data_IF_116717481247
#
_entry.id   IF_116717481247
#
_cell.length_a   1.000
_cell.length_b   1.000
_cell.length_c   1.000
_cell.angle_alpha   90.00
_cell.angle_beta   90.00
_cell.angle_gamma   90.00
#
_symmetry.space_group_name_H-M   'P 1'
#
loop_
_entity.id
_entity.type
_entity.pdbx_description
1 polymer ?
#
# COMPACT_ATOMS: atom_id res chain seq x y z
N UNK A 1 -23.55 -5.88 1.03
CA UNK A 1 -23.81 -5.84 -0.90
C UNK A 1 -22.58 -5.25 -1.40
N UNK A 2 -21.64 -6.40 -1.82
CA UNK A 2 -20.49 -6.53 -2.30
C UNK A 2 -19.85 -6.25 -3.95
N UNK A 3 -20.17 -4.75 -4.02
CA UNK A 3 -19.98 -4.13 -5.00
C UNK A 3 -18.15 -5.16 -5.70
N UNK A 4 -18.26 -5.59 -6.65
CA UNK A 4 -18.21 -6.64 -7.54
C UNK A 4 -17.45 -4.81 -8.31
N UNK A 5 -16.79 -4.57 -8.26
CA UNK A 5 -16.06 -3.73 -8.87
C UNK A 5 -15.51 -4.58 -10.46
N UNK A 6 -16.63 -4.26 -11.30
CA UNK A 6 -16.75 -4.30 -12.54
C UNK A 6 -15.21 -3.61 -13.25
N UNK A 7 -14.17 -4.76 -13.61
CA UNK A 7 -13.08 -3.84 -14.33
C UNK A 7 -13.83 -3.66 -15.33
N UNK A 8 -14.11 -1.51 -15.57
CA UNK A 8 -14.60 -0.89 -16.51
C UNK A 8 -13.56 -1.14 -17.69
N UNK A 9 -13.64 -2.29 -18.89
CA UNK A 9 -13.12 -2.55 -19.90
C UNK A 9 -12.23 -3.18 -20.00
N UNK A 10 -11.94 -4.16 -20.93
CA UNK A 10 -10.72 -4.70 -21.42
C UNK A 10 -10.88 -3.35 -22.64
N UNK A 11 -11.26 -2.80 -22.83
CA UNK A 11 -10.81 -1.64 -23.92
C UNK A 11 -8.72 -1.36 -24.09
N UNK A 12 -8.55 -1.87 -25.11
CA UNK A 12 -7.33 -1.66 -25.35
C UNK A 12 -6.14 -2.60 -24.73
N UNK A 13 -6.41 -4.24 -24.42
CA UNK A 13 -5.16 -4.95 -24.52
C UNK A 13 -5.22 -5.18 -26.05
N UNK A 14 -4.92 -4.46 -26.71
CA UNK A 14 -5.03 -4.68 -28.21
C UNK A 14 -4.63 -6.30 -28.81
N UNK A 15 -5.00 -7.50 -29.54
CA UNK A 15 -4.23 -8.39 -29.88
C UNK A 15 -2.70 -7.83 -30.05
N UNK A 16 -2.20 -6.81 -30.02
CA UNK A 16 -0.72 -6.75 -30.23
C UNK A 16 -0.12 -6.94 -28.49
N UNK A 17 -0.94 -6.80 -27.73
CA UNK A 17 -0.25 -6.44 -26.38
C UNK A 17 -0.30 -7.94 -25.62
N UNK A 18 1.15 -8.13 -25.52
CA UNK A 18 1.60 -9.35 -24.91
C UNK A 18 1.23 -9.33 -23.54
N UNK A 19 1.32 -8.07 -22.75
CA UNK A 19 0.47 -7.94 -21.13
C UNK A 19 0.52 -6.78 -20.56
N UNK A 20 -0.37 -6.37 -19.59
CA UNK A 20 -0.56 -5.21 -18.76
C UNK A 20 -0.82 -5.47 -17.38
N UNK A 21 0.08 -4.56 -16.76
CA UNK A 21 0.38 -4.29 -15.18
C UNK A 21 -0.85 -3.15 -14.65
N UNK A 22 -1.28 -3.46 -13.74
CA UNK A 22 -1.62 -2.61 -12.74
C UNK A 22 -1.41 -2.19 -11.76
N UNK A 23 -0.52 -1.01 -11.35
CA UNK A 23 -0.13 -0.96 -10.23
C UNK A 23 -1.59 0.07 -8.84
N UNK A 24 -1.80 -0.54 -7.76
CA UNK A 24 -2.20 -0.36 -7.26
C UNK A 24 -2.20 0.48 -5.59
N UNK A 25 -2.75 1.45 -5.27
CA UNK A 25 -2.32 1.92 -4.12
C UNK A 25 -3.02 0.83 -2.39
N UNK A 26 -2.08 0.84 -1.86
CA UNK A 26 -1.99 0.32 -0.44
C UNK A 26 -3.39 0.40 0.38
N UNK A 27 -3.61 1.91 0.53
CA UNK A 27 -4.50 1.79 0.95
C UNK A 27 -5.98 2.35 0.20
N UNK A 28 -5.94 2.34 -0.80
CA UNK A 28 -7.37 2.65 -1.27
C UNK A 28 -7.70 1.51 -2.52
N UNK A 29 -6.58 0.39 -2.69
CA UNK A 29 -6.97 -0.13 -3.74
C UNK A 29 -6.95 0.38 -5.33
N UNK A 30 -7.30 1.79 -5.20
CA UNK A 30 -7.23 2.32 -6.42
C UNK A 30 -5.92 2.04 -7.33
N UNK A 31 -5.76 2.24 -9.25
CA UNK A 31 -4.81 2.25 -9.80
C UNK A 31 -4.11 3.10 -9.40
N UNK A 32 -2.75 3.07 -8.82
CA UNK A 32 -1.95 4.51 -9.22
C UNK A 32 -1.88 4.89 -10.72
N UNK A 33 -1.88 6.32 -11.42
CA UNK A 33 -1.94 6.53 -12.72
C UNK A 33 -0.29 7.01 -12.81
N UNK A 34 0.37 7.85 -11.88
CA UNK A 34 1.60 8.75 -12.30
C UNK A 34 2.13 8.36 -10.91
N UNK A 35 3.29 9.11 -11.24
CA UNK A 35 4.96 9.25 -10.62
C UNK A 35 5.27 7.72 -10.08
N UNK A 36 5.40 6.61 -11.27
CA UNK A 36 6.19 5.50 -11.38
C UNK A 36 7.07 5.37 -12.39
N UNK A 37 7.98 4.94 -12.38
CA UNK A 37 9.11 4.25 -13.58
C UNK A 37 8.81 2.66 -12.78
N UNK A 38 8.45 2.35 -14.21
CA UNK A 38 7.90 0.79 -14.46
C UNK A 38 8.99 -0.01 -15.40
N UNK A 39 9.58 -0.86 -15.55
CA UNK A 39 10.12 -1.46 -16.13
C UNK A 39 10.59 -3.15 -16.25
N UNK A 40 10.39 -3.99 -17.27
CA UNK A 40 9.76 -5.51 -17.26
C UNK A 40 11.23 -6.01 -17.86
N UNK A 41 11.98 -6.73 -17.16
CA UNK A 41 13.21 -7.77 -17.70
C UNK A 41 13.49 -8.27 -18.98
N UNK A 42 14.01 -7.57 -20.08
CA UNK A 42 14.44 -8.46 -21.13
C UNK A 42 13.58 -7.74 -22.17
N UNK A 43 12.27 -6.93 -21.95
CA UNK A 43 11.39 -5.75 -22.47
C UNK A 43 11.97 -4.51 -22.84
N UNK A 44 11.57 -3.41 -23.73
CA UNK A 44 11.85 -2.21 -23.91
C UNK A 44 10.66 -1.81 -22.81
N UNK A 45 10.25 -0.27 -22.95
CA UNK A 45 9.74 0.38 -21.97
C UNK A 45 8.02 0.19 -22.21
N UNK A 46 7.44 0.02 -21.11
CA UNK A 46 6.07 0.20 -21.49
C UNK A 46 5.00 1.18 -22.20
N UNK A 47 4.46 1.14 -22.48
CA UNK A 47 3.37 2.17 -22.99
C UNK A 47 2.33 2.29 -22.12
N UNK A 48 2.22 3.54 -21.72
CA UNK A 48 1.33 3.94 -20.71
C UNK A 48 -0.03 4.03 -20.71
N UNK A 49 -1.01 3.52 -20.62
CA UNK A 49 -2.63 3.85 -21.65
C UNK A 49 -3.30 4.90 -20.06
N UNK A 50 -4.33 5.38 -21.11
CA UNK A 50 -5.09 6.23 -20.22
C UNK A 50 -6.03 5.80 -18.88
N UNK A 51 -5.98 4.47 -18.80
CA UNK A 51 -6.51 4.28 -17.40
C UNK A 51 -5.12 4.22 -16.51
N UNK A 52 -4.28 4.52 -16.66
CA UNK A 52 -2.64 4.35 -15.83
C UNK A 52 -2.08 2.67 -16.12
N UNK A 53 -2.73 1.46 -16.86
CA UNK A 53 -1.71 0.58 -17.11
C UNK A 53 -0.72 0.85 -18.25
N UNK A 54 0.67 -0.26 -17.48
CA UNK A 54 1.63 -0.17 -18.24
C UNK A 54 1.60 -1.23 -18.98
N UNK A 55 1.62 -1.36 -20.30
CA UNK A 55 1.02 -2.34 -21.74
C UNK A 55 2.64 -2.91 -22.34
N UNK A 56 3.33 -3.71 -22.25
CA UNK A 56 4.20 -4.51 -23.67
C UNK A 56 3.43 -4.92 -25.00
N UNK A 57 3.97 -4.38 -25.82
CA UNK A 57 3.65 -5.03 -26.56
C UNK A 57 4.20 -6.25 -27.52
N UNK A 58 3.92 -7.39 -27.99
CA UNK A 58 4.50 -7.99 -28.66
C UNK A 58 5.36 -7.95 -30.02
N UNK A 59 6.53 -8.02 -30.02
CA UNK A 59 7.25 -8.72 -31.27
C UNK A 59 7.69 -9.47 -31.85
N UNK A 60 7.76 -10.56 -30.45
CA UNK A 60 8.50 -12.08 -31.08
C UNK A 60 7.00 -13.27 -30.68
N UNK A 61 7.32 -14.53 -30.74
CA UNK A 61 6.22 -14.95 -30.97
C UNK A 61 5.61 -15.72 -28.92
N UNK A 62 4.46 -15.80 -29.28
CA UNK A 62 3.32 -16.10 -28.25
C UNK A 62 4.59 -16.79 -27.70
N UNK A 63 5.17 -16.98 -26.41
CA UNK A 63 5.52 -18.08 -25.66
C UNK A 63 5.19 -18.03 -23.70
N UNK A 64 5.41 -19.30 -23.09
CA UNK A 64 5.10 -18.97 -22.05
C UNK A 64 6.31 -18.59 -21.45
N UNK A 65 6.28 -17.44 -20.21
CA UNK A 65 7.64 -16.53 -19.84
C UNK A 65 7.13 -16.51 -17.99
N UNK A 66 9.03 -16.36 -17.75
CA UNK A 66 8.63 -15.62 -16.42
C UNK A 66 9.40 -14.67 -16.54
N UNK A 67 8.95 -13.33 -15.82
CA UNK A 67 8.80 -12.10 -16.51
C UNK A 67 9.34 -11.24 -15.03
N UNK A 68 10.43 -10.40 -15.05
CA UNK A 68 10.41 -9.56 -13.64
C UNK A 68 10.12 -8.09 -14.00
N UNK A 69 8.93 -7.69 -12.96
CA UNK A 69 8.66 -6.13 -13.08
C UNK A 69 9.30 -5.97 -12.01
N UNK A 70 9.87 -4.14 -12.58
CA UNK A 70 10.09 -3.98 -11.17
C UNK A 70 9.37 -2.51 -11.20
N UNK A 71 9.03 -1.49 -10.12
CA UNK A 71 8.94 -0.48 -10.32
C UNK A 71 9.12 0.87 -8.79
N UNK A 72 9.29 1.75 -9.19
CA UNK A 72 9.90 2.91 -8.71
C UNK A 72 9.14 3.89 -8.66
N UNK A 73 9.00 4.28 -7.42
CA UNK A 73 8.40 5.81 -6.93
C UNK A 73 9.13 6.97 -7.36
N UNK A 74 8.80 7.98 -8.70
CA UNK A 74 9.34 8.99 -8.44
C UNK A 74 10.29 10.07 -7.12
N UNK A 75 8.49 9.90 -6.74
CA UNK A 75 8.48 10.60 -4.96
C UNK A 75 8.98 10.07 -4.03
N UNK A 76 9.50 8.90 -3.76
CA UNK A 76 9.34 7.75 -3.16
C UNK A 76 8.29 7.46 -1.79
N UNK A 77 7.14 8.10 -2.67
CA UNK A 77 5.82 7.23 -1.48
C UNK A 77 5.63 5.51 -1.51
N UNK A 78 5.75 5.11 -2.36
CA UNK A 78 6.05 3.80 -2.57
C UNK A 78 6.92 3.14 -2.48
N UNK A 79 7.71 2.21 -1.44
CA UNK A 79 8.90 1.12 -1.54
C UNK A 79 9.15 0.66 -3.18
N UNK A 80 10.17 0.80 -3.57
CA UNK A 80 10.40 -0.09 -5.01
C UNK A 80 9.54 -1.54 -4.55
N UNK A 81 9.61 -2.09 -6.15
CA UNK A 81 8.65 -3.26 -6.22
C UNK A 81 9.46 -4.07 -6.89
N UNK A 82 9.83 -5.15 -7.02
CA UNK A 82 10.17 -6.27 -7.95
C UNK A 82 9.51 -7.77 -8.26
N UNK A 83 8.59 -7.71 -8.56
CA UNK A 83 8.14 -9.18 -8.64
C UNK A 83 7.90 -9.70 -9.89
N UNK A 84 8.14 -10.92 -9.90
CA UNK A 84 7.99 -12.10 -10.57
C UNK A 84 7.12 -12.73 -11.18
N UNK A 85 6.42 -12.51 -12.41
CA UNK A 85 4.93 -12.58 -12.62
C UNK A 85 5.53 -14.01 -14.12
N UNK A 86 4.61 -14.61 -14.25
CA UNK A 86 4.21 -15.70 -14.88
C UNK A 86 3.23 -14.88 -16.44
N UNK A 87 3.40 -14.67 -17.31
CA UNK A 87 2.91 -14.50 -18.40
C UNK A 87 2.79 -15.25 -19.88
N UNK A 88 1.38 -15.58 -19.48
CA UNK A 88 0.90 -16.89 -20.65
C UNK A 88 1.55 -16.89 -21.87
N UNK A 89 1.41 -17.82 -22.50
CA UNK A 89 1.53 -17.82 -24.51
C UNK A 89 -0.16 -17.21 -24.58
N UNK A 90 0.35 -15.74 -25.67
CA UNK A 90 -1.00 -15.49 -26.67
C UNK A 90 -2.12 -15.96 -27.09
N UNK A 91 -2.49 -17.49 -26.79
CA UNK A 91 -3.26 -18.79 -27.53
C UNK A 91 -4.84 -18.23 -27.50
N UNK A 92 -5.56 -18.82 -28.29
CA UNK A 92 -6.96 -18.14 -28.59
C UNK A 92 -7.70 -18.83 -26.98
N UNK A 93 -7.59 -19.72 -26.70
CA UNK A 93 -7.85 -19.92 -24.99
C UNK A 93 -7.57 -18.58 -23.71
N UNK A 94 -6.59 -17.81 -23.83
CA UNK A 94 -6.39 -16.72 -23.25
C UNK A 94 -7.05 -15.40 -23.65
N UNK A 95 -8.01 -15.31 -22.45
CA UNK A 95 -8.93 -13.82 -22.54
C UNK A 95 -7.57 -13.08 -22.30
N UNK A 96 -7.99 -11.45 -22.65
CA UNK A 96 -7.47 -10.31 -22.03
C UNK A 96 -6.92 -10.35 -20.36
N UNK A 97 -8.10 -10.76 -19.83
CA UNK A 97 -8.44 -10.29 -18.37
C UNK A 97 -6.35 -11.17 -17.72
N UNK A 98 -6.41 -12.30 -18.16
CA UNK A 98 -5.08 -12.87 -18.18
C UNK A 98 -4.16 -12.73 -18.00
N UNK A 99 -4.33 -11.58 -18.99
CA UNK A 99 -2.99 -11.08 -19.29
C UNK A 99 -2.73 -9.60 -18.36
N UNK A 100 -3.81 -9.38 -17.45
CA UNK A 100 -3.94 -8.09 -17.22
C UNK A 100 -3.18 -8.42 -15.55
N UNK A 101 -2.27 -8.09 -15.27
CA UNK A 101 -1.43 -8.65 -13.74
C UNK A 101 -1.63 -7.20 -12.85
N UNK A 102 -2.22 -7.30 -11.38
CA UNK A 102 -2.27 -6.70 -10.66
C UNK A 102 -1.29 -6.45 -9.63
N UNK A 103 -0.50 -5.41 -8.65
CA UNK A 103 0.48 -5.43 -8.29
C UNK A 103 0.10 -4.08 -7.01
N UNK A 104 0.21 -4.68 -5.91
CA UNK A 104 -0.16 -4.05 -4.71
C UNK A 104 1.35 -3.31 -4.24
N UNK A 105 1.31 -2.02 -4.84
CA UNK A 105 2.24 -0.95 -3.92
C UNK A 105 1.99 -1.21 -2.73
N UNK A 106 3.63 -1.24 -1.67
CA UNK A 106 4.09 -0.95 -0.53
C UNK A 106 4.15 0.86 -0.44
N UNK A 107 3.26 0.62 0.90
CA UNK A 107 3.59 2.11 1.43
C UNK A 107 4.77 2.79 1.62
N UNK A 108 5.96 4.03 1.94
CA UNK A 108 6.62 4.10 2.63
C UNK A 108 5.85 5.17 3.55
N UNK A 109 7.12 5.71 4.65
CA UNK A 109 6.11 6.96 5.37
C UNK A 109 6.47 8.08 5.09
N UNK A 110 6.61 8.79 3.74
CA UNK A 110 6.49 9.37 2.89
C UNK A 110 4.79 9.71 1.93
N UNK A 111 4.03 8.55 2.00
CA UNK A 111 3.04 8.24 1.57
C UNK A 111 1.75 8.91 1.88
N UNK A 112 1.24 10.20 1.66
CA UNK A 112 0.24 11.01 2.26
C UNK A 112 -1.10 10.08 1.35
N UNK A 113 -1.85 9.71 2.92
CA UNK A 113 -2.97 8.97 2.54
C UNK A 113 -4.36 9.74 1.71
N UNK A 114 -5.00 9.47 1.32
CA UNK A 114 -6.65 10.08 0.51
C UNK A 114 -6.67 10.83 1.40
N UNK A 115 -7.61 12.05 1.12
CA UNK A 115 -8.09 12.84 1.85
C UNK A 115 -9.47 12.66 2.59
N UNK A 116 -9.99 12.94 3.51
CA UNK A 116 -10.77 11.90 4.77
C UNK A 116 -10.08 10.85 5.49
N UNK A 117 -9.09 10.16 4.87
CA UNK A 117 -8.54 9.24 5.96
C UNK A 117 -7.47 9.71 7.11
N UNK A 118 -8.02 9.31 8.31
CA UNK A 118 -7.84 9.33 9.27
C UNK A 118 -6.14 8.45 9.44
N UNK A 119 -4.98 9.08 9.73
CA UNK A 119 -3.80 8.28 9.71
C UNK A 119 -2.41 8.83 10.80
N UNK A 120 -2.08 8.28 10.68
CA UNK A 120 -0.49 8.79 12.18
C UNK A 120 0.70 8.00 10.75
N UNK A 121 1.87 8.86 10.51
CA UNK A 121 3.38 8.60 10.23
C UNK A 121 4.06 8.63 10.76
N UNK A 122 5.15 8.20 10.63
CA UNK A 122 6.25 8.44 11.35
C UNK A 122 7.35 7.65 11.13
N UNK A 123 8.68 7.34 11.79
CA UNK A 123 10.05 6.17 11.45
C UNK A 123 10.30 5.61 12.67
N UNK A 124 10.68 4.36 12.57
CA UNK A 124 10.98 3.73 13.81
C UNK A 124 12.20 3.01 13.78
N UNK A 125 13.11 3.36 14.61
CA UNK A 125 13.85 3.03 14.86
C UNK A 125 14.44 2.23 16.27
N UNK A 126 15.56 1.45 16.19
CA UNK A 126 15.96 0.61 17.30
C UNK A 126 17.42 0.80 17.63
N UNK A 127 18.26 0.40 19.13
CA UNK A 127 19.87 0.48 19.37
C UNK A 127 20.03 1.84 19.73
N UNK A 128 21.51 1.55 19.70
CA UNK A 128 22.31 3.05 20.15
C UNK A 128 23.99 2.71 19.31
N UNK A 129 24.34 3.28 18.50
CA UNK A 129 23.33 4.18 17.46
C UNK A 129 22.17 4.03 17.11
N UNK A 130 21.29 5.01 16.92
CA UNK A 130 19.58 4.30 16.47
C UNK A 130 19.81 3.75 14.62
N UNK A 131 19.18 2.48 14.40
CA UNK A 131 19.27 2.15 13.21
C UNK A 131 17.85 1.94 12.99
N UNK A 132 17.72 2.27 11.70
CA UNK A 132 16.31 1.30 11.23
C UNK A 132 15.63 0.51 11.41
N UNK A 133 14.80 -0.32 11.56
CA UNK A 133 13.77 -1.13 11.97
C UNK A 133 12.99 -1.39 10.73
N UNK A 134 13.37 -2.24 10.24
CA UNK A 134 12.93 -2.80 8.65
C UNK A 134 11.56 -3.93 8.78
N UNK A 135 10.52 -4.00 8.07
CA UNK A 135 9.23 -4.89 7.97
C UNK A 135 8.81 -5.05 9.73
N UNK A 136 8.53 -4.20 10.33
CA UNK A 136 8.09 -3.87 11.21
C UNK A 136 6.44 -4.20 10.90
N UNK A 137 5.30 -4.82 11.29
CA UNK A 137 4.17 -4.68 11.02
C UNK A 137 3.17 -3.24 12.05
N UNK A 138 2.90 -2.75 11.08
CA UNK A 138 2.44 -1.76 12.11
C UNK A 138 0.74 -1.19 11.25
N UNK A 139 0.09 -0.97 13.09
CA UNK A 139 -1.84 -0.88 12.44
C UNK A 139 -1.93 0.14 13.64
N UNK A 140 -3.46 0.62 13.36
CA UNK A 140 -3.67 1.96 13.90
C UNK A 140 -5.18 1.26 14.63
N UNK A 141 -4.45 1.68 15.97
CA UNK A 141 -5.82 0.58 16.95
C UNK A 141 -6.24 1.92 17.54
N UNK A 142 -7.45 2.27 17.65
CA UNK A 142 -9.06 2.99 18.71
C UNK A 142 -9.24 2.12 19.68
N UNK A 143 -9.75 3.26 20.63
CA UNK A 143 -10.63 2.57 21.96
C UNK A 143 -11.74 3.34 21.99
N UNK A 144 -12.79 2.31 21.44
CA UNK A 144 -14.00 3.02 21.61
C UNK A 144 -14.92 2.13 22.70
N UNK A 145 -16.05 3.25 23.61
CA UNK A 145 -16.52 2.54 24.63
C UNK A 145 -16.01 1.54 25.15
N UNK A 146 -14.74 1.36 25.91
CA UNK A 146 -14.00 0.38 25.94
C UNK A 146 -13.65 -0.67 25.42
N UNK A 147 -13.82 -0.58 23.97
CA UNK A 147 -13.20 -2.24 23.34
C UNK A 147 -12.05 -1.23 22.21
N UNK A 148 -11.46 -2.26 21.86
CA UNK A 148 -10.25 -2.03 20.92
C UNK A 148 -10.52 -1.98 19.54
N UNK A 149 -10.92 -1.22 18.78
CA UNK A 149 -11.03 -1.63 17.45
C UNK A 149 -9.53 -1.44 16.58
N UNK A 150 -9.20 -2.56 15.76
CA UNK A 150 -8.11 -2.33 15.00
C UNK A 150 -8.00 -2.06 13.47
N UNK A 151 -7.55 -1.50 13.21
CA UNK A 151 -7.53 -1.17 11.45
C UNK A 151 -7.22 -2.63 10.77
N UNK A 152 -8.17 -2.94 9.57
CA UNK A 152 -7.55 -3.89 8.90
C UNK A 152 -6.50 -4.07 8.15
N UNK A 153 -6.02 -2.71 7.70
CA UNK A 153 -4.59 -2.22 7.21
C UNK A 153 -3.47 -2.47 8.13
N UNK A 154 -3.13 -3.40 7.57
CA UNK A 154 -1.16 -3.76 8.05
C UNK A 154 -0.72 -3.28 7.18
N UNK A 155 0.29 -1.77 7.85
CA UNK A 155 1.58 -1.37 6.63
C UNK A 155 2.65 -1.72 7.62
N UNK A 156 3.72 -1.96 7.05
CA UNK A 156 4.62 -2.26 7.14
C UNK A 156 6.29 -1.20 7.10
N UNK A 157 7.10 -0.88 8.23
CA UNK A 157 8.04 -0.28 7.63
C UNK A 157 8.98 -0.48 6.88
N UNK A 158 9.19 0.93 6.08
CA UNK A 158 9.81 0.78 4.86
C UNK A 158 11.68 0.75 5.32
N UNK A 159 12.57 0.61 4.26
CA UNK A 159 13.89 0.23 4.39
C UNK A 159 14.97 1.34 5.12
N UNK A 160 13.92 2.91 5.27
CA UNK A 160 14.69 3.47 6.24
C UNK A 160 13.69 3.72 7.92
N UNK A 161 12.86 2.76 7.95
CA UNK A 161 11.97 2.98 9.45
C UNK A 161 10.81 3.25 9.10
N UNK A 162 10.67 4.08 8.11
CA UNK A 162 9.53 4.91 7.70
C UNK A 162 7.99 4.09 7.58
N UNK A 163 6.41 4.31 8.27
CA UNK A 163 5.83 3.91 8.01
C UNK A 163 4.55 5.02 8.01
N UNK A 164 3.48 4.29 7.57
CA UNK A 164 1.99 5.26 7.51
C UNK A 164 0.94 4.31 8.21
N UNK A 165 0.61 4.28 9.30
CA UNK A 165 -0.48 3.31 9.43
C UNK A 165 -1.49 4.23 8.90
N UNK A 166 -2.89 3.80 8.84
CA UNK A 166 -4.59 4.29 8.63
C UNK A 166 -5.56 3.61 9.34
N UNK A 167 -6.29 4.37 9.39
CA UNK A 167 -8.11 3.73 10.22
C UNK A 167 -8.66 3.57 8.83
N UNK A 168 -8.68 2.08 8.23
CA UNK A 168 -9.91 1.79 7.31
C UNK A 168 -10.72 1.70 7.41
N UNK A 169 -11.99 3.00 7.18
CA UNK A 169 -13.11 2.99 7.25
C UNK A 169 -13.91 2.08 6.40
N UNK A 170 -14.46 1.24 7.06
CA UNK A 170 -15.55 0.09 6.48
C UNK A 170 -16.61 1.50 6.33
N UNK A 171 -17.29 1.11 4.96
CA UNK A 171 -17.87 1.80 4.12
C UNK A 171 -19.27 1.53 4.87
N UNK A 172 -19.65 1.24 6.23
CA UNK A 172 -20.47 0.71 6.90
C UNK A 172 -19.99 1.08 8.08
N UNK A 173 -19.04 1.78 8.52
CA UNK A 173 -19.07 2.52 9.91
C UNK A 173 -19.48 3.44 9.30
N UNK A 174 -20.70 4.07 9.42
CA UNK A 174 -21.25 5.52 9.41
C UNK A 174 -21.02 6.28 10.31
N UNK A 175 -19.98 7.21 10.23
CA UNK A 175 -19.58 7.89 11.81
C UNK A 175 -20.89 8.13 12.11
N UNK A 176 -21.02 8.12 13.15
CA UNK A 176 -22.13 8.66 13.87
C UNK A 176 -21.85 9.94 14.60
N UNK A 177 -21.59 10.86 13.72
CA UNK A 177 -21.66 12.66 13.69
C UNK A 177 -20.63 12.73 14.73
N UNK A 178 -18.82 12.18 14.32
CA UNK A 178 -18.31 12.74 15.14
C UNK A 178 -17.27 13.77 14.68
N UNK A 179 -17.23 14.66 15.52
CA UNK A 179 -16.99 16.07 15.29
C UNK A 179 -15.46 15.69 14.74
N UNK A 180 -14.70 16.60 13.42
CA UNK A 180 -13.49 16.40 12.91
C UNK A 180 -12.64 17.09 14.20
N UNK A 181 -13.10 17.74 15.02
CA UNK A 181 -12.48 18.50 16.12
C UNK A 181 -12.07 17.76 17.81
N UNK A 182 -12.75 16.28 16.94
CA UNK A 182 -12.73 15.28 18.67
C UNK A 182 -11.57 14.53 18.47
N UNK A 183 -10.67 14.74 19.38
CA UNK A 183 -9.73 13.62 19.76
C UNK A 183 -9.80 12.20 20.15
N UNK A 184 -9.21 11.58 19.22
CA UNK A 184 -9.22 9.60 19.32
C UNK A 184 -8.40 9.55 20.71
N UNK A 185 -8.86 8.87 21.43
CA UNK A 185 -7.97 7.54 22.25
C UNK A 185 -7.75 6.65 20.94
N UNK A 186 -6.34 6.40 20.89
CA UNK A 186 -5.56 5.78 19.96
C UNK A 186 -4.14 5.48 20.37
N UNK A 187 -3.78 4.08 19.66
CA UNK A 187 -2.63 4.02 19.77
C UNK A 187 -2.16 3.43 18.49
N UNK A 188 -0.64 3.44 18.30
CA UNK A 188 0.17 2.03 16.80
C UNK A 188 0.56 1.27 17.71
N UNK A 189 -0.04 0.00 17.20
CA UNK A 189 0.96 -1.33 17.53
C UNK A 189 1.36 -1.59 16.40
N UNK A 190 3.02 -1.82 17.18
CA UNK A 190 4.20 -2.37 16.36
C UNK A 190 4.31 -3.94 16.70
N UNK A 191 4.32 -4.68 15.68
CA UNK A 191 4.71 -6.13 15.49
C UNK A 191 5.98 -6.77 15.16
N UNK A 192 7.04 -6.97 15.50
CA UNK A 192 8.25 -7.81 14.81
C UNK A 192 7.98 -9.32 14.92
N UNK A 193 6.69 -9.65 15.05
CA UNK A 193 6.77 -11.41 15.12
C UNK A 193 7.56 -12.10 16.43
N UNK A 194 7.59 -11.25 17.17
CA UNK A 194 8.18 -11.83 18.44
C UNK A 194 7.64 -11.60 19.69
N UNK A 195 7.17 -9.65 19.59
CA UNK A 195 6.66 -8.88 20.40
C UNK A 195 6.19 -7.81 20.01
N UNK A 196 5.01 -7.43 20.60
CA UNK A 196 4.17 -6.43 20.10
C UNK A 196 4.08 -5.10 21.01
N UNK A 197 4.70 -3.96 20.65
CA UNK A 197 5.05 -2.76 21.33
C UNK A 197 3.90 -2.02 21.18
N UNK A 198 3.56 -0.34 21.75
CA UNK A 198 2.63 0.12 21.13
C UNK A 198 2.99 1.74 21.57
N UNK A 199 2.59 2.87 20.78
CA UNK A 199 2.95 4.16 20.91
C UNK A 199 1.44 4.63 20.97
N UNK A 200 0.93 5.55 22.19
CA UNK A 200 -0.28 6.32 22.14
C UNK A 200 -0.13 7.94 21.48
N UNK A 201 -1.06 8.07 20.79
CA UNK A 201 -1.32 9.38 19.94
C UNK A 201 -2.33 10.14 20.93
N UNK A 202 -1.90 11.40 20.98
CA UNK A 202 -2.60 12.14 22.20
C UNK A 202 -3.40 12.84 20.89
N UNK A 203 -3.26 13.60 20.18
CA UNK A 203 -3.57 14.58 19.34
C UNK A 203 -4.55 13.78 18.02
N UNK A 204 -4.56 12.60 18.06
CA UNK A 204 -5.39 12.13 16.92
C UNK A 204 -7.02 12.47 16.49
N UNK A 205 -7.02 12.93 15.41
CA UNK A 205 -8.79 13.56 14.86
C UNK A 205 -8.90 12.84 13.59
N UNK A 206 -10.40 12.75 13.52
CA UNK A 206 -10.61 12.00 12.29
C UNK A 206 -10.20 13.03 11.14
N UNK A 207 -10.44 12.27 9.93
CA UNK A 207 -9.59 12.68 8.69
C UNK A 207 -9.10 13.56 8.23
N UNK A 208 -7.96 13.29 9.41
CA UNK A 208 -6.25 13.88 9.65
C UNK A 208 -5.16 12.69 9.54
N UNK A 209 -4.30 13.30 8.91
CA UNK A 209 -2.47 12.90 8.74
C UNK A 209 -1.76 13.47 9.59
N UNK A 210 -1.91 12.31 10.80
CA UNK A 210 -0.72 13.27 12.13
C UNK A 210 0.32 12.37 11.73
N UNK A 211 1.95 13.09 11.90
CA UNK A 211 2.75 12.68 11.48
C UNK A 211 3.90 12.99 13.34
N UNK A 212 4.75 11.95 13.51
CA UNK A 212 5.34 11.72 14.74
C UNK A 212 6.24 13.06 14.50
N UNK A 213 6.12 13.67 15.74
CA UNK A 213 7.29 14.68 15.79
C UNK A 213 8.69 14.47 15.74
N UNK A 214 8.81 13.14 16.64
CA UNK A 214 10.16 12.62 17.04
C UNK A 214 10.19 11.27 15.84
N UNK A 215 11.67 10.74 16.13
CA UNK A 215 11.57 9.73 15.81
C UNK A 215 11.47 8.64 16.91
N UNK A 216 10.16 7.44 16.42
CA UNK A 216 9.92 6.80 17.39
C UNK A 216 11.11 5.50 17.85
N UNK A 217 11.38 5.35 19.35
CA UNK A 217 12.38 4.19 19.75
C UNK A 217 12.28 2.94 19.96
N UNK A 218 12.38 1.53 19.55
CA UNK A 218 11.34 0.34 19.52
C UNK A 218 11.67 0.40 21.39
N UNK A 219 12.75 0.47 22.14
CA UNK A 219 13.01 0.28 23.50
C UNK A 219 12.66 0.89 24.48
N UNK A 220 11.94 2.29 23.85
CA UNK A 220 10.82 3.38 24.77
C UNK A 220 9.59 3.14 24.46
N UNK A 221 9.32 2.10 23.67
CA UNK A 221 7.65 1.97 23.47
C UNK A 221 7.13 0.63 24.51
N UNK A 222 5.75 0.93 24.86
CA UNK A 222 5.52 0.13 25.98
C UNK A 222 4.61 -1.32 25.03
N UNK A 223 4.44 -1.85 26.54
CA UNK A 223 3.87 -3.14 26.16
C UNK A 223 2.35 -2.94 25.82
N UNK A 224 1.27 -3.41 25.06
CA UNK A 224 -0.21 -3.08 24.73
C UNK A 224 -0.71 -3.08 26.31
N UNK A 225 -2.20 -2.64 26.23
CA UNK A 225 -2.79 -2.72 27.33
C UNK A 225 -3.79 -4.34 27.40
N UNK A 226 -3.89 -4.58 28.71
CA UNK A 226 -4.27 -6.23 29.00
C UNK A 226 -5.77 -5.85 28.35
#
# INVERSE_FOLDING_TARGET
MSQVLNLLHAEVISSASMFAVEFTHPITGLIVRDGLRVAAEGYGPPIKTFSGRFAWNEIEKPADREIVITAESTDGRFAPLSEKIKVPAHVKEITPDKLLFRLPLAATGLLEPPDGVTAFAGQLLAGTPPVAMRGVAVRLVLREDRQTVSSDYVSKTDDRGGFVAVMKGDDEITPVRRSKDQTIDCWIEFDNGSVKLIYEIPDLRFARLVRAAERLIWEQLKPPPP
#
